data_IF_322565532262
#
_entry.id   IF_322565532262
#
_cell.length_a   1.000
_cell.length_b   1.000
_cell.length_c   1.000
_cell.angle_alpha   90.00
_cell.angle_beta   90.00
_cell.angle_gamma   90.00
#
_symmetry.space_group_name_H-M   'P 1'
#
loop_
_entity.id
_entity.type
_entity.pdbx_description
1 polymer ?
#
# COMPACT_ATOMS: atom_id res chain seq x y z
N UNK A 1 34.29 13.48 8.03
CA UNK A 1 33.32 13.23 6.84
C UNK A 1 31.80 13.45 7.25
N UNK A 2 30.54 13.78 6.86
CA UNK A 2 29.54 14.24 7.04
C UNK A 2 28.20 12.59 6.83
N UNK A 3 28.16 12.13 7.60
CA UNK A 3 26.85 10.98 7.20
C UNK A 3 26.10 11.34 6.38
N UNK A 4 26.43 10.47 4.97
CA UNK A 4 25.25 10.40 4.08
C UNK A 4 23.99 10.16 4.80
N UNK A 5 23.23 11.00 4.55
CA UNK A 5 21.74 10.70 4.96
C UNK A 5 20.81 9.84 3.87
N UNK A 6 20.65 8.63 3.81
CA UNK A 6 20.12 7.61 2.55
C UNK A 6 18.50 7.93 2.24
N UNK A 7 18.19 8.28 3.43
CA UNK A 7 16.58 8.37 3.96
C UNK A 7 16.40 10.18 3.79
N UNK A 8 15.73 10.37 2.46
CA UNK A 8 15.52 11.82 2.51
C UNK A 8 14.01 11.58 2.53
N UNK A 9 13.65 13.27 2.52
CA UNK A 9 11.65 13.45 2.27
C UNK A 9 11.57 13.00 0.65
N UNK A 10 12.60 13.23 0.22
CA UNK A 10 12.67 13.05 -1.41
C UNK A 10 12.63 11.40 -2.16
N UNK A 11 13.51 10.61 -0.93
CA UNK A 11 13.07 9.73 -1.24
C UNK A 11 12.06 8.85 -0.60
N UNK A 12 11.31 9.49 0.62
CA UNK A 12 10.19 8.59 1.24
C UNK A 12 9.09 8.85 0.16
N UNK A 13 9.03 9.93 -0.28
CA UNK A 13 8.03 10.62 -1.38
C UNK A 13 7.77 9.59 -2.73
N UNK A 14 8.99 9.70 -2.94
CA UNK A 14 9.85 8.43 -4.02
C UNK A 14 8.86 6.98 -3.67
N UNK A 15 9.12 6.31 -2.67
CA UNK A 15 9.00 4.88 -2.19
C UNK A 15 7.34 4.70 -1.77
N UNK A 16 6.85 6.30 -1.09
CA UNK A 16 5.29 6.44 -1.61
C UNK A 16 4.67 6.10 -2.66
N UNK A 17 5.22 6.23 -3.62
CA UNK A 17 4.65 6.23 -5.02
C UNK A 17 4.86 5.36 -5.85
N UNK A 18 6.03 4.48 -5.47
CA UNK A 18 6.25 2.94 -5.88
C UNK A 18 5.70 1.80 -5.41
N UNK A 19 5.65 2.01 -4.05
CA UNK A 19 4.53 1.12 -3.61
C UNK A 19 3.14 0.97 -3.27
N UNK A 20 2.77 2.33 -3.77
CA UNK A 20 1.55 2.81 -3.68
C UNK A 20 0.93 1.92 -5.14
N UNK A 21 1.68 2.25 -6.18
CA UNK A 21 1.43 1.39 -7.45
C UNK A 21 1.70 0.22 -7.47
N UNK A 22 2.97 -0.47 -6.52
CA UNK A 22 2.65 -1.95 -6.40
C UNK A 22 1.35 -2.34 -5.78
N UNK A 23 1.08 -2.03 -4.71
CA UNK A 23 0.04 -2.30 -4.14
C UNK A 23 -1.24 -2.31 -4.67
N UNK A 24 -1.70 -0.98 -4.88
CA UNK A 24 -3.05 -1.05 -6.30
C UNK A 24 -2.83 -2.23 -7.06
N UNK A 25 -1.79 -2.56 -7.93
CA UNK A 25 -1.80 -3.90 -8.87
C UNK A 25 -1.76 -4.90 -8.45
N UNK A 26 -1.29 -5.49 -6.88
CA UNK A 26 -2.17 -6.91 -6.58
C UNK A 26 -3.30 -6.87 -5.84
N UNK A 27 -4.21 -5.62 -5.37
CA UNK A 27 -5.15 -5.50 -4.82
C UNK A 27 -5.86 -6.08 -6.40
N UNK A 28 -5.80 -5.24 -7.75
CA UNK A 28 -6.50 -5.21 -9.04
C UNK A 28 -6.22 -7.23 -9.01
N UNK A 29 -5.17 -7.88 -9.70
CA UNK A 29 -4.80 -8.87 -9.69
C UNK A 29 -5.32 -9.84 -8.29
N UNK A 30 -5.47 -9.44 -6.88
CA UNK A 30 -6.10 -10.38 -6.22
C UNK A 30 -7.32 -10.07 -6.34
N UNK A 31 -8.43 -8.80 -6.75
CA UNK A 31 -9.95 -9.14 -7.13
C UNK A 31 -10.20 -9.70 -7.98
N UNK A 32 -9.41 -9.89 -9.26
CA UNK A 32 -9.66 -10.37 -10.33
C UNK A 32 -9.45 -12.07 -10.21
N UNK A 33 -8.50 -12.28 -9.14
CA UNK A 33 -8.99 -14.15 -8.73
C UNK A 33 -10.27 -14.30 -8.11
N UNK A 34 -10.92 -13.35 -7.52
CA UNK A 34 -12.25 -13.58 -6.98
C UNK A 34 -13.15 -13.93 -7.95
N UNK A 35 -13.33 -13.13 -8.68
CA UNK A 35 -14.15 -12.52 -9.58
C UNK A 35 -13.90 -14.07 -11.05
N UNK A 36 -12.81 -14.21 -11.27
CA UNK A 36 -12.67 -15.44 -11.97
C UNK A 36 -13.34 -16.74 -11.66
N UNK A 37 -13.04 -16.82 -10.31
CA UNK A 37 -13.67 -18.00 -9.21
C UNK A 37 -15.20 -17.90 -9.08
N UNK A 38 -15.88 -16.89 -9.65
CA UNK A 38 -17.22 -16.75 -9.35
C UNK A 38 -17.81 -16.82 -11.07
N UNK A 39 -16.51 -16.82 -12.25
CA UNK A 39 -16.97 -17.58 -13.18
C UNK A 39 -17.13 -18.71 -13.40
N UNK A 40 -16.08 -19.76 -12.65
CA UNK A 40 -16.12 -20.81 -12.83
C UNK A 40 -17.33 -21.45 -12.26
N UNK A 41 -17.45 -21.01 -10.91
CA UNK A 41 -19.09 -21.36 -10.67
C UNK A 41 -20.48 -21.43 -11.31
N UNK A 42 -20.42 -20.59 -12.49
CA UNK A 42 -21.77 -20.38 -13.22
C UNK A 42 -21.76 -21.15 -14.64
N UNK A 43 -20.34 -21.93 -14.35
CA UNK A 43 -20.02 -22.67 -15.39
C UNK A 43 -19.94 -24.17 -15.16
N UNK A 44 -19.92 -24.48 -13.72
CA UNK A 44 -19.60 -25.98 -13.23
C UNK A 44 -20.58 -25.90 -11.73
N UNK A 45 -21.81 -26.77 -11.91
CA UNK A 45 -22.16 -26.64 -10.41
C UNK A 45 -21.93 -28.41 -9.63
N UNK A 46 -20.78 -27.99 -8.32
CA UNK A 46 -20.68 -28.88 -8.11
C UNK A 46 -20.12 -28.76 -6.40
N UNK A 47 -20.21 -29.42 -6.10
CA UNK A 47 -19.57 -29.23 -4.25
C UNK A 47 -18.28 -28.48 -4.10
N UNK A 48 -17.46 -28.96 -5.30
CA UNK A 48 -16.19 -28.40 -5.14
C UNK A 48 -16.21 -27.06 -5.28
N UNK A 49 -16.80 -26.86 -6.46
CA UNK A 49 -16.77 -25.12 -6.61
C UNK A 49 -17.83 -24.16 -5.73
N UNK A 50 -18.81 -24.98 -5.28
CA UNK A 50 -19.44 -23.77 -4.39
C UNK A 50 -18.32 -23.28 -3.37
N UNK A 51 -17.41 -24.09 -2.61
CA UNK A 51 -16.81 -24.37 -1.48
C UNK A 51 -15.48 -23.63 -1.89
N UNK A 52 -15.05 -23.25 -3.22
CA UNK A 52 -13.91 -22.56 -3.63
C UNK A 52 -14.51 -20.93 -3.83
N UNK A 53 -16.27 -20.78 -4.00
CA UNK A 53 -16.49 -19.66 -4.28
C UNK A 53 -16.90 -18.97 -2.81
N UNK A 54 -17.15 -19.91 -1.83
CA UNK A 54 -17.02 -19.40 -0.76
C UNK A 54 -15.80 -18.95 0.17
N UNK A 55 -14.59 -19.74 -0.53
CA UNK A 55 -13.45 -19.13 0.27
C UNK A 55 -12.70 -18.05 -0.32
N UNK A 56 -13.25 -18.14 -1.87
CA UNK A 56 -13.05 -16.93 -2.67
C UNK A 56 -13.51 -15.50 -2.29
N UNK A 57 -14.77 -15.55 -1.47
CA UNK A 57 -15.73 -14.41 -1.24
C UNK A 57 -15.16 -13.94 0.14
N UNK A 58 -14.69 -14.85 1.11
CA UNK A 58 -13.95 -14.29 2.15
C UNK A 58 -13.15 -13.44 2.32
N UNK A 59 -12.10 -14.69 1.50
CA UNK A 59 -10.98 -13.84 1.40
C UNK A 59 -10.45 -12.59 0.43
N UNK A 60 -11.76 -12.12 -0.65
CA UNK A 60 -11.83 -11.14 -0.76
C UNK A 60 -12.49 -9.87 0.06
N UNK A 61 -13.52 -10.36 1.14
CA UNK A 61 -13.43 -9.38 2.38
C UNK A 61 -12.50 -8.76 2.74
N UNK A 62 -11.59 -9.86 3.45
CA UNK A 62 -10.48 -9.86 4.53
C UNK A 62 -9.16 -9.58 3.97
N UNK A 63 -9.04 -9.58 2.29
CA UNK A 63 -8.06 -8.70 1.73
C UNK A 63 -8.15 -7.39 1.25
N UNK A 64 -9.55 -7.26 1.21
CA UNK A 64 -9.64 -5.87 0.94
C UNK A 64 -9.52 -5.07 2.19
N UNK A 65 -9.95 -5.54 3.44
CA UNK A 65 -9.37 -4.68 4.34
C UNK A 65 -8.00 -4.42 4.94
N UNK A 66 -6.94 -5.55 4.75
CA UNK A 66 -6.10 -5.76 4.39
C UNK A 66 -5.18 -4.68 3.34
N UNK A 67 -5.28 -4.87 2.41
CA UNK A 67 -4.73 -3.59 1.13
C UNK A 67 -5.22 -2.10 1.76
N UNK A 68 -6.30 -1.67 2.25
CA UNK A 68 -6.31 -0.82 2.95
C UNK A 68 -5.83 -0.14 3.82
N UNK A 69 -5.56 -1.41 4.86
CA UNK A 69 -4.30 -1.68 5.96
C UNK A 69 -3.15 -1.07 5.24
N UNK A 70 -2.91 -1.85 4.30
CA UNK A 70 -1.18 -1.30 3.70
C UNK A 70 -1.21 -0.36 3.00
N UNK A 71 -1.90 0.45 1.98
CA UNK A 71 -2.30 1.49 1.42
C UNK A 71 -2.01 2.70 2.35
N UNK A 72 -2.82 2.84 3.66
CA UNK A 72 -2.75 3.72 4.76
C UNK A 72 -1.31 3.78 5.48
N UNK A 73 -0.55 2.75 5.76
CA UNK A 73 0.83 2.19 6.12
C UNK A 73 1.39 3.08 5.00
N UNK A 74 1.54 2.75 3.64
CA UNK A 74 2.50 3.55 2.60
C UNK A 74 2.25 5.44 2.82
N UNK A 75 0.88 5.48 2.68
CA UNK A 75 0.59 6.98 3.40
C UNK A 75 1.51 7.78 4.35
N UNK A 76 1.47 6.78 5.45
CA UNK A 76 2.55 7.26 6.68
C UNK A 76 3.55 7.92 5.76
N UNK A 77 4.27 7.32 5.03
CA UNK A 77 5.81 7.86 4.43
C UNK A 77 5.93 9.37 3.97
N UNK A 78 4.66 9.80 3.14
CA UNK A 78 4.37 11.74 3.18
C UNK A 78 4.46 12.19 4.25
N UNK A 79 3.57 11.67 5.48
CA UNK A 79 3.17 11.98 6.68
C UNK A 79 4.81 12.22 7.21
N UNK A 80 5.64 11.61 6.99
CA UNK A 80 7.22 11.51 7.88
C UNK A 80 8.07 12.24 6.88
N UNK A 81 7.70 12.27 5.62
CA UNK A 81 9.08 13.39 4.48
C UNK A 81 8.70 15.00 5.07
N UNK A 82 7.14 14.85 5.20
CA UNK A 82 6.82 16.31 5.79
C UNK A 82 7.30 16.45 7.22
N UNK A 83 7.17 15.93 8.18
CA UNK A 83 8.12 15.76 9.73
C UNK A 83 9.43 16.41 9.15
N UNK A 84 10.50 16.01 8.27
CA UNK A 84 11.65 15.52 8.01
C UNK A 84 11.77 17.14 7.63
N UNK A 85 10.94 17.46 6.56
CA UNK A 85 11.08 18.81 5.85
C UNK A 85 10.71 19.89 6.86
N UNK A 86 10.26 19.95 7.86
CA UNK A 86 9.61 20.92 8.65
C UNK A 86 11.05 21.11 9.34
N UNK A 87 11.62 19.88 10.25
CA UNK A 87 12.50 20.33 10.92
C UNK A 87 13.71 20.66 10.44
N UNK A 88 14.11 20.26 9.11
CA UNK A 88 14.97 21.25 7.99
C UNK A 88 15.00 22.79 8.06
N UNK A 89 13.16 22.90 7.96
CA UNK A 89 13.24 24.43 7.68
C UNK A 89 13.47 25.36 9.09
N UNK A 90 12.73 24.37 10.52
CA UNK A 90 13.13 25.29 11.69
C UNK A 90 14.43 25.17 12.40
N UNK A 91 15.46 24.06 11.88
CA UNK A 91 16.66 24.40 12.24
C UNK A 91 17.71 25.18 11.40
N UNK A 92 17.08 25.83 9.89
CA UNK A 92 17.94 26.74 8.98
C UNK A 92 17.70 28.12 9.89
N UNK A 93 16.12 27.97 10.45
CA UNK A 93 15.66 29.45 10.89
C UNK A 93 16.54 29.85 12.29
N UNK A 94 16.82 28.46 12.54
CA UNK A 94 17.71 29.28 14.00
C UNK A 94 19.47 29.50 14.16
N UNK A 95 19.57 28.50 12.90
CA UNK A 95 21.12 28.92 11.97
C UNK A 95 21.52 30.29 12.03
N UNK A 96 20.35 31.08 11.20
CA UNK A 96 20.37 32.52 10.54
C UNK A 96 20.11 33.14 11.83
N UNK A 97 19.90 33.36 12.25
CA UNK A 97 19.72 34.16 13.82
C UNK A 97 20.92 34.25 14.80
N UNK A 98 22.23 34.37 14.61
CA UNK A 98 23.41 34.57 15.20
C UNK A 98 24.60 34.98 14.18
#
# INVERSE_FOLDING_TARGET
MAEEILVTPRYLKGKEKEWTELVKKARNDFLAAADHVRVLTQSFDGRPTKELDKRFALWKEEGTTAFRAFENHIGKLGQIAEVYEQAERENRNVTTEN
#
